data_IF_727413359278
#
_entry.id   IF_727413359278
#
_cell.length_a   1.000
_cell.length_b   1.000
_cell.length_c   1.000
_cell.angle_alpha   90.00
_cell.angle_beta   90.00
_cell.angle_gamma   90.00
#
_symmetry.space_group_name_H-M   'P 1'
#
loop_
_entity.id
_entity.type
_entity.pdbx_description
1 polymer ?
#
# COMPACT_ATOMS: atom_id res chain seq x y z
N UNK A 1 -2.51 6.14 8.54
CA UNK A 1 -3.08 6.18 6.99
C UNK A 1 -2.66 4.60 6.55
N UNK A 2 -3.87 4.16 5.69
CA UNK A 2 -4.09 2.98 5.27
C UNK A 2 -2.93 3.08 4.18
N UNK A 3 -2.41 1.50 3.70
CA UNK A 3 -1.40 1.84 2.53
C UNK A 3 -1.76 1.83 1.49
N UNK A 4 -3.11 1.30 1.12
CA UNK A 4 -3.66 1.31 -0.28
C UNK A 4 -3.78 3.14 -0.61
N UNK A 5 -4.59 3.92 0.30
CA UNK A 5 -4.86 4.67 0.72
C UNK A 5 -3.96 5.69 0.45
N UNK A 6 -2.36 5.31 0.82
CA UNK A 6 -1.17 5.73 0.78
C UNK A 6 -0.69 5.98 -0.79
N UNK A 7 -0.65 4.95 -1.42
CA UNK A 7 -0.59 4.34 -2.61
C UNK A 7 -1.21 5.35 -3.85
N UNK A 8 -2.30 5.50 -3.42
CA UNK A 8 -3.66 6.04 -4.19
C UNK A 8 -2.76 7.58 -3.86
N UNK A 9 -3.07 8.22 -3.08
CA UNK A 9 -2.63 9.81 -2.80
C UNK A 9 -1.54 9.94 -3.00
N UNK A 10 -0.33 9.66 -2.95
CA UNK A 10 1.35 9.48 -3.37
C UNK A 10 1.33 8.98 -4.45
N UNK A 11 0.21 9.35 -5.49
CA UNK A 11 -0.05 8.54 -6.83
C UNK A 11 1.16 7.44 -7.97
N UNK A 12 1.39 7.00 -6.50
CA UNK A 12 2.32 5.36 -7.22
C UNK A 12 1.64 4.63 -7.75
N UNK A 13 0.05 4.57 -7.16
CA UNK A 13 -0.73 3.55 -8.03
C UNK A 13 -2.23 4.32 -8.31
N UNK A 14 -2.43 4.38 -9.39
CA UNK A 14 -3.37 5.24 -9.86
C UNK A 14 -4.60 4.69 -9.05
N UNK A 15 -5.30 3.30 -9.40
CA UNK A 15 -6.54 2.96 -8.60
C UNK A 15 -6.13 1.87 -7.38
N UNK A 16 -7.31 1.99 -6.69
CA UNK A 16 -7.35 2.05 -5.15
C UNK A 16 -7.04 0.17 -5.04
N UNK A 17 -7.88 -0.55 -6.18
CA UNK A 17 -8.33 -1.96 -6.67
C UNK A 17 -6.75 -2.54 -7.24
N UNK A 18 -5.81 -1.63 -7.97
CA UNK A 18 -4.27 -2.11 -8.29
C UNK A 18 -3.62 -1.74 -7.04
N UNK A 19 -4.17 -1.22 -5.95
CA UNK A 19 -3.16 -0.89 -4.58
C UNK A 19 -3.76 -2.26 -4.39
N UNK A 20 -4.68 -2.65 -3.85
CA UNK A 20 -4.59 -4.11 -3.21
C UNK A 20 -4.11 -5.30 -3.91
N UNK A 21 -4.38 -5.16 -5.29
CA UNK A 21 -3.92 -6.64 -5.49
C UNK A 21 -2.03 -6.54 -5.61
N UNK A 22 -1.53 -5.30 -6.00
CA UNK A 22 -0.30 -5.32 -5.67
C UNK A 22 0.27 -6.03 -4.31
N UNK A 23 -0.43 -5.24 -3.33
CA UNK A 23 -0.08 -5.96 -1.98
C UNK A 23 -0.22 -7.27 -1.55
N UNK A 24 -1.33 -7.98 -2.19
CA UNK A 24 -1.57 -9.46 -2.26
C UNK A 24 -0.74 -10.30 -3.26
N UNK A 25 -0.04 -9.76 -3.84
CA UNK A 25 0.65 -10.34 -5.13
C UNK A 25 2.28 -9.96 -4.37
N UNK A 26 2.25 -9.59 -2.80
CA UNK A 26 3.19 -9.39 -2.15
C UNK A 26 4.63 -8.21 -2.83
N UNK A 27 3.99 -7.32 -3.74
CA UNK A 27 5.11 -6.56 -4.64
C UNK A 27 5.25 -5.09 -4.37
N UNK A 28 4.39 -4.96 -2.73
CA UNK A 28 4.68 -3.79 -1.72
C UNK A 28 4.88 -4.19 -0.56
N UNK A 29 6.09 -3.86 0.16
CA UNK A 29 7.01 -3.88 1.26
C UNK A 29 7.03 -2.80 1.74
N UNK A 30 6.49 -2.13 3.04
CA UNK A 30 7.12 -1.42 3.87
C UNK A 30 8.21 -1.98 4.98
N UNK A 31 9.40 -0.91 4.85
CA UNK A 31 10.01 -1.37 5.64
C UNK A 31 11.38 -3.14 5.41
N UNK A 32 10.60 -3.07 4.51
CA UNK A 32 11.79 -4.56 4.03
C UNK A 32 10.57 -5.46 4.21
N UNK A 33 9.39 -5.93 4.85
CA UNK A 33 8.32 -6.38 4.92
C UNK A 33 7.23 -6.24 4.31
N UNK A 34 6.58 -7.53 3.96
CA UNK A 34 5.37 -7.57 2.75
C UNK A 34 4.67 -6.89 3.63
N UNK A 35 3.89 -6.34 2.84
CA UNK A 35 2.25 -5.42 4.05
C UNK A 35 1.59 -5.43 3.37
N UNK A 36 0.29 -5.81 4.24
CA UNK A 36 -1.23 -5.82 4.01
C UNK A 36 -1.64 -4.77 3.60
N UNK A 37 -2.61 -4.69 2.46
CA UNK A 37 -3.12 -3.27 2.17
C UNK A 37 -3.76 -1.97 3.12
N UNK A 38 -4.69 -3.38 4.26
CA UNK A 38 -4.84 -2.83 5.44
C UNK A 38 -3.97 -1.95 6.37
N UNK A 39 -2.67 -2.14 6.10
CA UNK A 39 -1.58 -1.62 7.11
C UNK A 39 -2.00 -0.39 7.21
N UNK A 40 -2.04 -0.25 8.82
CA UNK A 40 -1.82 1.45 9.05
C UNK A 40 -0.28 2.04 9.07
N UNK A 41 0.05 2.78 7.99
CA UNK A 41 0.96 3.68 8.26
C UNK A 41 0.93 4.67 9.43
N UNK A 42 2.10 4.75 10.19
CA UNK A 42 1.62 5.61 10.98
C UNK A 42 2.67 6.72 10.46
N UNK A 43 2.06 7.73 10.16
CA UNK A 43 2.40 9.33 10.07
C UNK A 43 3.51 9.78 11.23
N UNK A 44 4.85 10.10 10.61
CA UNK A 44 5.77 10.13 11.41
C UNK A 44 5.64 11.47 11.68
#
# INVERSE_FOLDING_TARGET
MRLDKFLKVSRIIKRRTVANEACDLERVSVNGKPAKPSKELKEG
#
